data_IF_472576089935
#
_entry.id   IF_472576089935
#
_cell.length_a   1.000
_cell.length_b   1.000
_cell.length_c   1.000
_cell.angle_alpha   90.00
_cell.angle_beta   90.00
_cell.angle_gamma   90.00
#
_symmetry.space_group_name_H-M   'P 1'
#
loop_
_entity.id
_entity.type
_entity.pdbx_description
1 polymer ?
#
# COMPACT_ATOMS: atom_id res chain seq x y z
N UNK A 1 -21.40 -3.70 12.11
CA UNK A 1 -19.25 -3.96 12.81
C UNK A 1 -18.87 -5.26 12.47
N UNK A 2 -18.47 -5.90 11.34
CA UNK A 2 -17.08 -7.34 11.47
C UNK A 2 -17.08 -7.18 9.77
N UNK A 3 -15.98 -6.81 9.28
CA UNK A 3 -15.22 -6.53 7.72
C UNK A 3 -13.98 -6.82 8.00
N UNK A 4 -13.32 -6.85 9.07
CA UNK A 4 -11.98 -7.20 9.05
C UNK A 4 -11.63 -8.81 8.83
N UNK A 5 -12.32 -9.33 8.06
CA UNK A 5 -11.46 -10.87 7.57
C UNK A 5 -10.47 -11.02 7.41
N UNK A 6 -9.16 -12.09 8.02
CA UNK A 6 -8.11 -12.05 8.36
C UNK A 6 -7.60 -12.22 6.51
N UNK A 7 -8.38 -12.21 5.57
CA UNK A 7 -8.13 -12.25 4.23
C UNK A 7 -7.77 -10.84 4.05
N UNK A 8 -8.29 -9.85 4.10
CA UNK A 8 -7.98 -8.22 4.04
C UNK A 8 -6.80 -8.04 4.76
N UNK A 9 -6.27 -8.05 5.97
CA UNK A 9 -5.10 -7.91 6.41
C UNK A 9 -3.82 -8.94 5.94
N UNK A 10 -4.27 -9.92 5.76
CA UNK A 10 -3.41 -10.97 4.85
C UNK A 10 -2.62 -10.55 3.00
N UNK A 11 -3.96 -9.71 2.85
CA UNK A 11 -3.69 -9.55 1.53
C UNK A 11 -3.01 -7.72 1.47
N UNK A 12 -3.11 -7.12 2.83
CA UNK A 12 -2.41 -5.96 3.07
C UNK A 12 -1.22 -6.06 3.43
N UNK A 13 -0.92 -6.99 4.16
CA UNK A 13 0.64 -7.85 4.74
C UNK A 13 1.63 -8.02 2.99
N UNK A 14 0.26 -9.03 2.15
CA UNK A 14 1.03 -9.40 0.86
C UNK A 14 1.37 -8.41 -0.53
N UNK A 15 0.61 -6.96 -0.69
CA UNK A 15 0.70 -5.94 -1.18
C UNK A 15 2.14 -5.66 -0.99
N UNK A 16 1.94 -5.02 0.29
CA UNK A 16 3.40 -4.31 1.00
C UNK A 16 4.52 -5.37 0.42
N UNK A 17 4.48 -6.66 1.40
CA UNK A 17 5.96 -7.37 0.68
C UNK A 17 5.91 -7.25 -0.79
N UNK A 18 5.04 -7.20 -1.86
CA UNK A 18 5.06 -7.30 -3.25
C UNK A 18 5.57 -5.41 -3.42
N UNK A 19 5.07 -4.39 -2.94
CA UNK A 19 5.86 -2.77 -2.91
C UNK A 19 7.47 -2.97 -2.28
N UNK A 20 7.68 -3.30 -1.20
CA UNK A 20 9.10 -3.85 -1.08
C UNK A 20 10.01 -4.40 -2.03
N UNK A 21 9.58 -5.65 -2.64
CA UNK A 21 10.65 -6.20 -3.82
C UNK A 21 10.89 -5.07 -4.71
N UNK A 22 9.15 -4.13 -5.33
CA UNK A 22 9.95 -3.15 -6.09
C UNK A 22 10.81 -1.73 -6.06
N UNK A 23 10.77 -1.63 -4.93
CA UNK A 23 11.49 -0.63 -4.17
C UNK A 23 13.21 -1.09 -3.80
N UNK A 24 12.78 -2.15 -3.74
CA UNK A 24 14.39 -3.17 -3.33
C UNK A 24 15.01 -3.02 -4.59
N UNK A 25 13.97 -3.44 -5.87
CA UNK A 25 15.02 -3.51 -7.24
C UNK A 25 15.06 -2.29 -7.81
N UNK A 26 14.59 -0.86 -7.39
CA UNK A 26 14.79 0.16 -7.80
C UNK A 26 16.04 0.53 -7.18
N UNK A 27 16.35 0.71 -5.61
CA UNK A 27 17.52 0.84 -4.74
C UNK A 27 18.39 0.00 -5.87
N UNK A 28 18.36 -0.90 -5.39
CA UNK A 28 19.69 -1.88 -6.35
C UNK A 28 19.78 -1.12 -7.77
N UNK A 29 18.65 -1.10 -8.59
CA UNK A 29 19.20 -0.44 -10.03
C UNK A 29 19.62 1.24 -10.09
N UNK A 30 19.09 1.62 -9.20
CA UNK A 30 19.74 2.78 -9.22
C UNK A 30 21.02 3.60 -8.03
N UNK A 31 21.43 2.11 -7.72
CA UNK A 31 22.95 2.39 -6.69
C UNK A 31 22.14 3.17 -5.38
N UNK A 32 20.94 3.67 -5.28
CA UNK A 32 20.41 4.40 -4.02
C UNK A 32 20.88 3.22 -2.78
N UNK A 33 21.51 3.95 -1.74
CA UNK A 33 21.77 3.70 -0.67
C UNK A 33 20.80 4.16 0.14
N UNK A 34 19.50 3.17 0.73
CA UNK A 34 18.29 3.31 1.13
C UNK A 34 18.76 2.06 1.99
N UNK A 35 18.19 1.80 3.57
CA UNK A 35 19.00 0.78 4.38
C UNK A 35 17.28 -0.13 4.78
N UNK A 36 17.07 -1.16 4.70
CA UNK A 36 16.50 -1.86 4.20
C UNK A 36 14.60 -1.49 5.45
N UNK A 37 15.42 -1.33 6.67
CA UNK A 37 13.68 -0.45 7.25
C UNK A 37 13.49 0.54 6.37
N UNK A 38 14.05 1.61 5.92
CA UNK A 38 13.73 2.47 4.92
C UNK A 38 13.31 2.10 3.68
N UNK A 39 12.99 1.03 3.15
CA UNK A 39 12.17 0.75 2.41
C UNK A 39 10.93 0.01 2.46
N UNK A 40 10.98 -0.34 3.59
CA UNK A 40 9.84 -1.07 4.26
C UNK A 40 8.63 0.08 4.72
N UNK A 41 9.46 1.34 5.20
CA UNK A 41 8.81 2.20 5.63
C UNK A 41 8.29 2.93 4.10
N UNK A 42 9.17 3.52 3.35
CA UNK A 42 8.72 3.61 2.47
C UNK A 42 7.25 2.61 1.73
N UNK A 43 7.42 1.66 1.79
CA UNK A 43 6.43 0.40 0.75
C UNK A 43 5.22 0.57 1.59
N UNK A 44 4.94 1.02 3.04
CA UNK A 44 4.08 1.05 3.93
C UNK A 44 3.55 2.56 3.85
N UNK A 45 4.24 3.56 3.50
CA UNK A 45 3.40 4.14 3.02
C UNK A 45 2.53 4.58 1.92
N UNK A 46 3.04 3.73 1.07
CA UNK A 46 2.97 3.93 -0.69
C UNK A 46 1.59 3.19 -0.22
N UNK A 47 1.24 1.59 0.17
CA UNK A 47 0.08 0.97 0.84
C UNK A 47 -0.74 2.19 1.25
N UNK A 48 -0.43 2.64 2.08
CA UNK A 48 -1.00 3.40 3.13
C UNK A 48 -2.05 4.58 1.91
N UNK A 49 -1.25 5.65 1.86
CA UNK A 49 -1.92 6.45 0.47
C UNK A 49 -3.07 5.79 -0.51
N UNK A 50 -2.21 4.76 -0.99
CA UNK A 50 -3.28 4.43 -1.74
C UNK A 50 -4.02 3.42 -1.84
N UNK A 51 -4.47 3.31 -0.20
CA UNK A 51 -5.93 2.97 0.61
C UNK A 51 -6.63 4.34 0.75
N UNK A 52 -6.42 4.99 1.08
CA UNK A 52 -7.11 6.49 1.29
C UNK A 52 -7.31 6.94 -0.18
N UNK A 53 -6.45 6.87 -0.89
CA UNK A 53 -7.33 7.12 -1.95
C UNK A 53 -7.84 6.26 -2.81
N UNK A 54 -7.93 5.32 -3.16
CA UNK A 54 -8.78 4.10 -3.28
C UNK A 54 -10.17 4.37 -2.25
N UNK A 55 -10.15 4.82 -1.23
CA UNK A 55 -11.24 4.86 -0.41
C UNK A 55 -12.12 6.31 -0.67
N UNK A 56 -11.20 7.25 -1.14
CA UNK A 56 -11.77 8.77 -1.31
C UNK A 56 -12.43 7.91 -2.96
N UNK A 57 -11.58 7.67 -4.18
CA UNK A 57 -12.41 7.56 -5.18
C UNK A 57 -13.82 6.58 -5.23
N UNK A 58 -13.92 5.85 -4.23
CA UNK A 58 -15.37 4.89 -3.87
C UNK A 58 -16.56 5.63 -3.28
N UNK A 59 -15.75 6.30 -2.42
CA UNK A 59 -16.77 7.44 -1.50
C UNK A 59 -17.35 8.49 -2.52
N UNK A 60 -16.17 8.59 -3.14
CA UNK A 60 -17.00 10.15 -4.22
C UNK A 60 -18.00 9.28 -5.54
N UNK A 61 -17.92 7.50 -5.66
CA UNK A 61 -18.96 6.80 -6.37
C UNK A 61 -20.28 6.87 -5.48
N UNK A 62 -20.49 7.11 -4.48
CA UNK A 62 -21.57 6.72 -3.48
C UNK A 62 -22.13 7.95 -3.38
N UNK A 63 -22.49 8.58 -3.91
CA UNK A 63 -23.25 9.73 -4.09
C UNK A 63 -24.85 9.39 -4.91
N UNK A 64 -25.64 8.86 -4.06
CA UNK A 64 -26.71 9.01 -4.78
C UNK A 64 -27.67 10.36 -5.35
N UNK A 65 -28.12 10.59 -6.44
CA UNK A 65 -28.52 11.70 -6.85
C UNK A 65 -29.73 11.45 -6.34
N UNK A 66 -30.54 11.35 -5.39
CA UNK A 66 -31.80 11.98 -4.77
C UNK A 66 -32.61 13.07 -5.83
#
# INVERSE_FOLDING_TARGET
MNSTSPASTGAAGAVTAAVVTVVAALVKHFNIDVPADAQVSIAVGIVTAAHWLGQRYTASKSTPTA
#
